data_IF_438306115651
#
_entry.id   IF_438306115651
#
_cell.length_a   1.000
_cell.length_b   1.000
_cell.length_c   1.000
_cell.angle_alpha   90.00
_cell.angle_beta   90.00
_cell.angle_gamma   90.00
#
_symmetry.space_group_name_H-M   'P 1'
#
loop_
_entity.id
_entity.type
_entity.pdbx_description
1 polymer ?
#
# COMPACT_ATOMS: atom_id res chain seq x y z
N UNK A 1 14.19 -12.47 -10.31
CA UNK A 1 14.11 -10.53 -10.66
C UNK A 1 12.81 -10.33 -10.75
N UNK A 2 12.91 -9.49 -10.11
CA UNK A 2 10.66 -9.02 -9.83
C UNK A 2 10.99 -8.05 -11.27
N UNK A 3 9.97 -8.06 -11.81
CA UNK A 3 9.68 -7.48 -13.51
C UNK A 3 7.96 -6.50 -13.87
N UNK A 4 8.19 -5.55 -13.50
CA UNK A 4 7.16 -4.73 -13.74
C UNK A 4 6.53 -5.15 -15.40
N UNK A 5 5.10 -5.33 -14.95
CA UNK A 5 4.59 -5.55 -16.61
C UNK A 5 3.49 -4.48 -16.80
N UNK A 6 2.83 -4.00 -15.59
CA UNK A 6 2.19 -2.25 -15.96
C UNK A 6 1.25 -1.60 -14.96
N UNK A 7 1.62 -0.77 -15.49
CA UNK A 7 1.03 0.70 -14.61
C UNK A 7 0.03 1.22 -14.92
N UNK A 8 -1.23 1.57 -13.80
CA UNK A 8 -2.29 2.21 -14.32
C UNK A 8 -2.44 3.10 -13.20
N UNK A 9 -2.81 4.34 -13.44
CA UNK A 9 -2.96 5.44 -12.38
C UNK A 9 -4.27 4.66 -11.57
N UNK A 10 -4.75 4.82 -10.29
CA UNK A 10 -5.31 4.83 -9.36
C UNK A 10 -6.80 6.13 -9.74
N UNK A 11 -7.83 5.52 -9.63
CA UNK A 11 -8.92 6.50 -9.73
C UNK A 11 -9.66 7.13 -8.70
N UNK A 12 -9.55 6.25 -7.42
CA UNK A 12 -10.07 6.54 -6.58
C UNK A 12 -9.04 6.46 -5.11
N UNK A 13 -9.70 6.94 -4.09
CA UNK A 13 -8.60 7.43 -3.05
C UNK A 13 -8.47 5.94 -2.19
N UNK A 14 -7.10 5.54 -2.98
CA UNK A 14 -6.83 4.16 -1.97
C UNK A 14 -5.36 4.61 -1.41
N UNK A 15 -5.24 3.85 -0.41
CA UNK A 15 -3.96 4.06 0.78
C UNK A 15 -3.67 2.91 1.14
N UNK A 16 -2.04 2.88 0.64
CA UNK A 16 -1.77 1.89 1.37
C UNK A 16 -1.34 1.76 2.81
N UNK A 17 -1.98 1.06 3.78
CA UNK A 17 -1.50 1.06 5.02
C UNK A 17 0.00 0.30 5.13
N UNK A 18 0.94 0.68 6.14
CA UNK A 18 2.27 0.53 6.63
C UNK A 18 2.03 0.33 7.78
N UNK A 19 3.45 -0.08 8.34
CA UNK A 19 3.54 -0.44 10.26
C UNK A 19 3.43 -1.60 10.69
N UNK A 20 2.70 -0.74 12.38
CA UNK A 20 2.06 -1.76 13.05
C UNK A 20 0.83 -1.29 13.43
N UNK A 21 -0.20 -2.56 13.73
CA UNK A 21 -1.33 -2.28 14.48
C UNK A 21 -1.67 -0.98 15.27
N UNK A 22 -0.84 -0.68 16.39
CA UNK A 22 -0.58 0.25 16.90
C UNK A 22 -0.28 1.37 16.52
N UNK A 23 0.36 1.90 15.51
CA UNK A 23 1.14 2.64 14.95
C UNK A 23 0.93 3.34 13.21
N UNK A 24 -0.25 2.99 12.63
CA UNK A 24 -0.09 2.46 10.96
C UNK A 24 0.24 3.82 10.82
N UNK A 25 0.84 3.85 9.41
CA UNK A 25 0.95 5.10 8.33
C UNK A 25 -0.13 4.72 7.13
N UNK A 26 0.04 5.99 6.52
CA UNK A 26 -0.78 5.88 5.30
C UNK A 26 -0.14 6.36 4.52
N UNK A 27 -0.25 6.06 3.09
CA UNK A 27 0.48 6.37 1.91
C UNK A 27 -0.54 6.73 0.83
N UNK A 28 -0.72 7.73 0.38
CA UNK A 28 -1.38 7.77 -1.12
C UNK A 28 -1.13 7.11 -2.10
N UNK A 29 -1.99 5.95 -2.51
CA UNK A 29 -1.33 5.32 -3.84
C UNK A 29 -1.81 6.08 -5.04
N UNK A 30 -1.08 6.21 -5.68
CA UNK A 30 -1.02 7.61 -7.04
C UNK A 30 -1.08 5.98 -8.56
N UNK A 31 -0.62 5.18 -8.62
CA UNK A 31 -0.27 4.18 -9.58
C UNK A 31 -0.95 2.19 -9.19
N UNK A 32 -0.81 1.99 -9.49
CA UNK A 32 -1.37 0.03 -9.55
C UNK A 32 -0.12 0.19 -10.49
N UNK A 33 0.52 -1.00 -10.07
CA UNK A 33 1.41 -1.91 -10.54
C UNK A 33 1.10 -3.17 -11.05
N UNK A 34 1.47 -4.01 -11.88
CA UNK A 34 1.38 -5.45 -11.70
C UNK A 34 2.92 -5.60 -12.01
N UNK A 35 3.30 -6.02 -10.93
CA UNK A 35 4.92 -6.67 -10.88
C UNK A 35 4.69 -8.10 -10.75
N UNK A 36 5.71 -9.44 -11.28
CA UNK A 36 5.83 -10.36 -11.52
C UNK A 36 6.98 -10.84 -10.16
N UNK A 37 6.98 -11.02 -9.24
CA UNK A 37 7.78 -10.79 -8.11
C UNK A 37 8.64 -12.57 -8.34
N UNK A 38 8.06 -13.54 -9.16
CA UNK A 38 8.59 -14.95 -9.02
C UNK A 38 7.81 -16.28 -9.02
N UNK A 39 7.05 -15.47 -8.48
CA UNK A 39 5.68 -17.03 -8.19
C UNK A 39 4.85 -16.67 -8.42
N UNK A 40 4.32 -15.71 -9.10
CA UNK A 40 3.38 -14.81 -9.97
C UNK A 40 3.03 -13.30 -10.09
N UNK A 41 1.90 -12.99 -10.21
CA UNK A 41 1.66 -11.47 -10.89
C UNK A 41 0.97 -10.92 -9.69
N UNK A 42 1.53 -9.75 -8.73
CA UNK A 42 0.65 -9.21 -7.52
C UNK A 42 0.66 -7.74 -8.19
N UNK A 43 -0.32 -7.21 -7.02
CA UNK A 43 -0.59 -5.91 -7.75
C UNK A 43 -0.33 -5.05 -6.65
N UNK A 44 0.29 -3.95 -6.89
CA UNK A 44 0.97 -3.34 -6.05
C UNK A 44 0.54 -1.44 -5.81
N UNK A 45 0.64 -1.14 -4.94
CA UNK A 45 0.19 0.55 -5.11
C UNK A 45 1.01 1.06 -4.41
N UNK A 46 1.68 2.32 -5.88
CA UNK A 46 2.68 2.92 -5.62
C UNK A 46 2.67 4.28 -5.54
N UNK A 47 2.76 4.97 -4.60
CA UNK A 47 3.00 6.54 -3.85
C UNK A 47 3.58 7.15 -4.68
N UNK A 48 3.30 8.43 -4.92
CA UNK A 48 4.04 9.46 -5.47
C UNK A 48 5.42 9.30 -5.52
N UNK A 49 5.54 9.59 -4.53
CA UNK A 49 7.40 9.20 -4.26
C UNK A 49 8.13 8.35 -4.96
N UNK A 50 7.69 7.10 -4.97
CA UNK A 50 8.19 5.72 -5.61
C UNK A 50 7.96 6.09 -7.61
N UNK A 51 7.48 6.92 -7.88
CA UNK A 51 7.05 7.64 -9.12
C UNK A 51 8.99 7.46 -9.93
N UNK A 52 9.43 6.62 -10.73
CA UNK A 52 10.94 7.00 -11.33
C UNK A 52 11.68 5.88 -10.48
N UNK A 53 11.74 5.43 -9.37
CA UNK A 53 12.64 4.46 -8.68
C UNK A 53 12.40 3.13 -9.31
N UNK A 54 13.30 3.14 -10.81
CA UNK A 54 13.49 1.42 -11.35
C UNK A 54 14.50 0.74 -10.94
N UNK A 55 14.38 0.93 -9.99
CA UNK A 55 15.20 -1.00 -9.20
C UNK A 55 14.80 -1.99 -8.03
N UNK A 56 13.62 -0.80 -6.80
CA UNK A 56 13.85 -1.26 -5.56
C UNK A 56 11.59 -1.37 -5.59
N UNK A 57 11.88 -2.78 -6.66
CA UNK A 57 10.49 -3.05 -6.35
C UNK A 57 10.03 -4.07 -5.25
N UNK A 58 10.80 -4.92 -4.75
CA UNK A 58 10.73 -5.49 -3.81
C UNK A 58 10.72 -5.09 -2.30
N UNK A 59 10.89 -3.93 -2.29
CA UNK A 59 11.30 -2.65 -1.00
C UNK A 59 9.35 -2.67 -1.44
N UNK A 60 8.40 -2.53 -2.28
CA UNK A 60 7.42 -1.63 -2.40
C UNK A 60 6.29 -3.24 -1.61
N UNK A 61 7.05 -4.10 -1.47
CA UNK A 61 5.42 -5.46 -0.89
C UNK A 61 6.48 -4.95 0.12
N UNK A 62 7.29 -5.04 1.27
CA UNK A 62 7.56 -5.12 2.55
C UNK A 62 6.86 -3.91 3.50
N UNK A 63 6.14 -4.48 4.35
CA UNK A 63 5.67 -3.62 5.50
C UNK A 63 4.52 -3.45 5.28
N UNK A 64 3.64 -3.61 3.96
CA UNK A 64 2.83 -3.29 3.72
C UNK A 64 1.25 -4.35 4.33
N UNK A 65 0.24 -3.41 5.50
CA UNK A 65 -0.42 -4.44 5.99
C UNK A 65 -1.82 -4.72 5.27
N UNK A 66 -2.04 -3.50 4.19
CA UNK A 66 -3.05 -3.55 3.22
C UNK A 66 -3.19 -2.34 2.23
N UNK A 67 -4.26 -2.89 1.11
CA UNK A 67 -4.87 -1.42 0.52
C UNK A 67 -6.56 -1.45 1.31
N UNK A 68 -6.85 0.28 1.53
CA UNK A 68 -7.86 0.72 1.74
C UNK A 68 -8.32 1.49 1.36
N UNK A 69 -9.62 1.80 0.87
CA UNK A 69 -10.09 2.97 -0.34
C UNK A 69 -11.30 3.84 0.90
N UNK A 70 -10.84 5.04 1.04
CA UNK A 70 -11.01 5.93 2.14
C UNK A 70 -10.94 7.22 1.24
N UNK A 71 -11.87 7.88 2.51
CA UNK A 71 -12.07 9.51 1.96
C UNK A 71 -10.50 10.17 2.34
N UNK A 72 -10.18 11.30 1.94
CA UNK A 72 -8.61 11.88 2.63
C UNK A 72 -8.98 12.23 4.17
N UNK A 73 -10.22 12.87 3.96
CA UNK A 73 -10.86 13.08 5.83
C UNK A 73 -10.47 11.96 7.07
N UNK A 74 -10.52 10.84 6.22
CA UNK A 74 -10.49 9.71 7.03
C UNK A 74 -9.25 9.55 7.51
N UNK A 75 -8.20 9.88 7.41
CA UNK A 75 -6.64 9.28 7.16
C UNK A 75 -6.39 10.10 8.62
N UNK A 76 -6.39 11.06 8.95
CA UNK A 76 -6.24 11.41 10.16
C UNK A 76 -6.98 10.91 11.49
N UNK A 77 -8.25 10.88 11.45
CA UNK A 77 -8.96 9.92 12.07
C UNK A 77 -8.67 8.43 12.52
N UNK A 78 -8.17 7.54 11.56
CA UNK A 78 -7.80 6.30 11.62
C UNK A 78 -6.54 6.24 11.85
N UNK A 79 -5.26 7.01 11.98
CA UNK A 79 -4.06 7.71 12.53
C UNK A 79 -4.32 7.93 13.90
N UNK A 80 -5.30 8.27 14.69
CA UNK A 80 -5.77 8.96 15.90
C UNK A 80 -6.06 7.69 16.47
N UNK A 81 -6.88 6.78 16.17
CA UNK A 81 -8.22 5.60 16.41
C UNK A 81 -8.09 4.67 15.40
N UNK A 82 -6.60 3.86 15.29
CA UNK A 82 -6.08 2.25 14.80
C UNK A 82 -7.11 1.23 15.06
N UNK A 83 -8.01 1.44 16.16
CA UNK A 83 -8.72 0.11 16.39
C UNK A 83 -10.16 0.37 15.38
N UNK A 84 -10.23 1.08 14.60
CA UNK A 84 -11.13 1.28 13.54
C UNK A 84 -10.80 0.55 12.03
N UNK A 85 -8.89 0.37 12.37
CA UNK A 85 -9.08 -0.52 11.09
C UNK A 85 -9.51 -2.24 11.25
N UNK A 86 -9.56 -2.61 12.17
CA UNK A 86 -10.26 -3.93 12.01
C UNK A 86 -11.44 -4.59 11.17
N UNK A 87 -12.60 -3.18 10.87
CA UNK A 87 -13.02 -3.54 9.57
C UNK A 87 -12.66 -3.82 8.25
N UNK A 88 -11.31 -3.47 8.01
CA UNK A 88 -10.14 -3.59 6.61
C UNK A 88 -9.92 -5.03 6.58
N UNK A 89 -9.69 -5.91 7.46
CA UNK A 89 -9.07 -7.38 7.03
C UNK A 89 -7.38 -7.30 6.66
N UNK A 90 -7.03 -6.25 7.35
CA UNK A 90 -5.41 -5.69 7.71
C UNK A 90 -4.65 -6.86 7.52
N UNK A 91 -3.35 -7.37 6.88
CA UNK A 91 -2.45 -8.51 7.63
C UNK A 91 -1.37 -7.90 8.14
N UNK A 92 -1.25 -7.36 9.03
CA UNK A 92 0.36 -6.93 10.29
C UNK A 92 1.17 -8.13 9.97
N UNK A 93 2.74 -7.40 9.76
CA UNK A 93 3.42 -8.14 9.97
C UNK A 93 3.43 -8.60 11.22
N UNK A 94 3.82 -10.02 11.52
CA UNK A 94 4.65 -9.91 13.16
C UNK A 94 5.69 -9.08 13.34
N UNK A 95 5.90 -7.98 14.26
CA UNK A 95 6.99 -7.64 14.89
C UNK A 95 7.99 -8.24 15.32
#
# INVERSE_FOLDING_TARGET
>A
MSKIKQILPATENWYRVLGSKDAPQFERVIFWAIVNDGEGDVVVGVPRENIGVIGAVSEWLSDVAGYIEIEPSQVSWLAEHPEELEQYNLVWGEG
#
